data_IF_219218302885
#
_entry.id   IF_219218302885
#
_cell.length_a   1.000
_cell.length_b   1.000
_cell.length_c   1.000
_cell.angle_alpha   90.00
_cell.angle_beta   90.00
_cell.angle_gamma   90.00
#
_symmetry.space_group_name_H-M   'P 1'
#
loop_
_entity.id
_entity.type
_entity.pdbx_description
1 polymer ?
#
# COMPACT_ATOMS: atom_id res chain seq x y z
N UNK A 1 104.00 -26.28 -30.79
CA UNK A 1 103.90 -26.00 -29.07
C UNK A 1 101.77 -25.22 -29.81
N UNK A 2 101.21 -26.71 -29.16
CA UNK A 2 99.71 -26.51 -29.40
C UNK A 2 99.36 -26.37 -27.83
N UNK A 3 98.29 -24.97 -27.56
CA UNK A 3 97.01 -24.61 -26.83
C UNK A 3 96.20 -25.80 -26.66
N UNK A 4 95.68 -26.45 -25.92
CA UNK A 4 94.68 -26.99 -25.56
C UNK A 4 94.04 -26.13 -24.61
N UNK A 5 92.47 -25.62 -25.40
CA UNK A 5 91.97 -24.50 -24.83
C UNK A 5 90.84 -25.38 -23.54
N UNK A 6 90.37 -24.63 -22.32
CA UNK A 6 90.03 -25.86 -21.42
C UNK A 6 88.17 -24.93 -21.57
N UNK A 7 87.10 -26.17 -21.76
CA UNK A 7 85.46 -25.83 -21.78
C UNK A 7 84.97 -25.62 -20.15
N UNK A 8 84.67 -23.89 -20.22
CA UNK A 8 83.98 -24.04 -19.46
C UNK A 8 82.81 -24.41 -18.72
N UNK A 9 82.59 -25.15 -17.27
CA UNK A 9 81.38 -25.85 -17.25
C UNK A 9 80.22 -25.17 -16.93
N UNK A 10 79.45 -26.06 -17.36
CA UNK A 10 78.03 -25.38 -17.51
C UNK A 10 77.46 -25.08 -15.81
N UNK A 11 77.19 -24.52 -14.54
CA UNK A 11 76.20 -24.32 -13.68
C UNK A 11 74.98 -23.98 -14.25
N UNK A 12 74.31 -25.41 -13.92
CA UNK A 12 72.82 -25.73 -13.47
C UNK A 12 71.85 -24.60 -12.41
N UNK A 13 72.05 -23.34 -12.88
CA UNK A 13 71.19 -22.93 -11.83
C UNK A 13 69.91 -23.71 -11.46
N UNK A 14 69.78 -24.27 -10.14
CA UNK A 14 69.01 -24.99 -9.69
C UNK A 14 67.64 -23.86 -9.17
N UNK A 15 66.43 -23.96 -10.45
CA UNK A 15 64.97 -23.20 -10.07
C UNK A 15 64.53 -23.72 -8.54
N UNK A 16 64.65 -23.05 -7.84
CA UNK A 16 64.18 -22.95 -6.54
C UNK A 16 62.63 -23.94 -6.80
N UNK A 17 62.07 -24.99 -6.21
CA UNK A 17 60.78 -25.96 -6.06
C UNK A 17 59.27 -25.01 -5.85
N UNK A 18 59.73 -23.74 -5.41
CA UNK A 18 58.39 -23.20 -4.97
C UNK A 18 57.87 -22.02 -5.95
N UNK A 19 58.73 -22.03 -7.00
CA UNK A 19 58.48 -21.35 -8.15
C UNK A 19 57.57 -21.79 -9.16
N UNK A 20 57.44 -23.47 -9.70
CA UNK A 20 56.90 -24.09 -10.49
C UNK A 20 55.73 -24.14 -9.42
N UNK A 21 55.57 -24.24 -8.30
CA UNK A 21 54.21 -24.46 -7.16
C UNK A 21 53.51 -23.18 -7.33
N UNK A 22 54.06 -22.32 -6.89
CA UNK A 22 53.25 -20.90 -6.68
C UNK A 22 52.63 -20.62 -8.60
N UNK A 23 53.10 -20.91 -9.36
CA UNK A 23 52.60 -20.68 -10.82
C UNK A 23 51.25 -21.65 -11.30
N UNK A 24 51.41 -22.80 -10.61
CA UNK A 24 50.36 -24.04 -10.73
C UNK A 24 49.36 -23.39 -9.48
N UNK A 25 49.43 -22.86 -8.22
CA UNK A 25 48.72 -22.23 -7.55
C UNK A 25 47.83 -21.24 -8.06
N UNK A 26 48.62 -20.34 -8.64
CA UNK A 26 47.89 -19.46 -9.07
C UNK A 26 47.20 -19.38 -10.70
N UNK A 27 47.59 -20.28 -11.68
CA UNK A 27 46.82 -20.68 -12.27
C UNK A 27 45.71 -21.67 -11.93
N UNK A 28 45.82 -22.26 -10.87
CA UNK A 28 44.29 -22.93 -10.53
C UNK A 28 43.38 -21.91 -9.72
N UNK A 29 43.80 -20.76 -9.09
CA UNK A 29 43.15 -20.00 -8.11
C UNK A 29 42.58 -19.12 -9.43
N UNK A 30 43.30 -18.55 -10.82
CA UNK A 30 43.10 -18.38 -12.01
C UNK A 30 41.75 -18.87 -12.47
N UNK A 31 42.01 -20.23 -12.75
CA UNK A 31 41.21 -21.37 -13.71
C UNK A 31 39.86 -20.90 -12.66
N UNK A 32 39.90 -21.26 -11.24
CA UNK A 32 38.88 -20.96 -10.31
C UNK A 32 38.10 -19.73 -10.40
N UNK A 33 38.64 -18.45 -10.18
CA UNK A 33 37.92 -17.41 -10.53
C UNK A 33 37.01 -16.99 -12.07
N UNK A 34 37.67 -17.44 -12.43
CA UNK A 34 37.33 -17.52 -14.31
C UNK A 34 36.36 -18.55 -14.77
N UNK A 35 36.14 -19.64 -14.55
CA UNK A 35 35.47 -20.88 -14.20
C UNK A 35 34.28 -20.62 -13.39
N UNK A 36 34.04 -19.40 -12.00
CA UNK A 36 33.10 -18.89 -11.63
C UNK A 36 32.65 -17.80 -12.36
N UNK A 37 33.40 -16.78 -12.76
CA UNK A 37 32.80 -15.80 -13.42
C UNK A 37 32.51 -16.31 -14.91
N UNK A 38 32.41 -17.85 -15.80
CA UNK A 38 31.94 -17.81 -17.14
C UNK A 38 31.08 -18.70 -16.61
N UNK A 39 30.50 -19.55 -15.55
CA UNK A 39 29.57 -19.87 -15.06
C UNK A 39 28.48 -18.88 -14.85
N UNK A 40 28.92 -17.74 -14.22
CA UNK A 40 27.91 -16.63 -13.40
C UNK A 40 27.57 -16.25 -15.33
N UNK A 41 28.46 -16.05 -16.42
CA UNK A 41 27.61 -15.75 -17.39
C UNK A 41 27.03 -16.41 -18.38
N UNK A 42 27.75 -18.05 -18.25
CA UNK A 42 26.76 -19.03 -19.13
C UNK A 42 25.19 -19.18 -18.86
N UNK A 43 25.21 -19.25 -17.55
CA UNK A 43 23.71 -19.84 -17.41
C UNK A 43 23.37 -18.38 -16.62
N UNK A 44 21.77 -17.28 -17.33
CA UNK A 44 21.51 -15.87 -16.50
C UNK A 44 20.26 -17.01 -15.41
N UNK A 45 20.26 -16.24 -14.31
CA UNK A 45 19.72 -16.75 -12.91
C UNK A 45 18.47 -16.64 -13.54
N UNK A 46 17.85 -17.68 -13.47
CA UNK A 46 16.28 -17.42 -13.84
C UNK A 46 15.79 -17.02 -12.47
N UNK A 47 15.12 -16.20 -12.29
CA UNK A 47 14.21 -15.90 -11.37
C UNK A 47 12.27 -16.49 -11.58
N UNK A 48 12.30 -17.39 -10.95
CA UNK A 48 10.66 -18.10 -11.06
C UNK A 48 9.47 -17.50 -10.48
N UNK A 49 8.94 -16.27 -10.84
CA UNK A 49 7.77 -15.54 -10.57
C UNK A 49 6.25 -16.76 -9.87
N UNK A 50 6.46 -17.67 -10.30
CA UNK A 50 5.25 -18.17 -9.74
C UNK A 50 5.34 -18.57 -8.04
N UNK A 51 6.53 -18.48 -7.22
CA UNK A 51 7.11 -18.86 -6.40
C UNK A 51 6.99 -17.53 -5.48
N UNK A 52 6.41 -16.74 -5.92
CA UNK A 52 6.49 -15.37 -5.20
C UNK A 52 5.75 -15.47 -3.80
N UNK A 53 6.29 -14.60 -2.87
CA UNK A 53 5.67 -14.83 -1.64
C UNK A 53 5.94 -12.93 -1.09
N UNK A 54 4.45 -12.52 -0.58
CA UNK A 54 4.02 -11.26 -0.30
C UNK A 54 4.52 -11.08 1.34
N UNK A 55 5.37 -10.55 1.16
CA UNK A 55 5.79 -10.23 3.09
C UNK A 55 4.55 -8.97 3.68
N UNK A 56 3.83 -8.88 4.27
CA UNK A 56 3.66 -8.39 4.84
C UNK A 56 3.49 -7.66 6.34
N UNK A 57 4.25 -6.21 5.74
CA UNK A 57 5.04 -5.55 6.80
C UNK A 57 3.95 -4.13 6.86
N UNK A 58 3.14 -3.86 6.14
CA UNK A 58 1.64 -2.89 6.34
C UNK A 58 0.62 -3.38 6.65
N UNK A 59 0.19 -2.48 7.60
CA UNK A 59 -0.91 -2.21 8.51
C UNK A 59 -2.10 -1.97 7.66
N UNK A 60 -2.74 -2.79 7.39
CA UNK A 60 -4.25 -2.25 6.67
C UNK A 60 -3.97 -3.03 4.73
N UNK A 61 -2.88 -3.74 5.00
CA UNK A 61 -2.60 -4.60 3.45
C UNK A 61 -3.97 -5.68 3.15
N UNK A 62 -4.82 -5.44 2.56
CA UNK A 62 -5.68 -6.65 2.28
C UNK A 62 -5.04 -8.04 2.15
N UNK A 63 -5.89 -9.33 2.58
CA UNK A 63 -4.90 -10.64 2.11
C UNK A 63 -5.12 -11.01 0.88
N UNK A 64 -6.13 -10.34 0.19
CA UNK A 64 -6.54 -10.63 -0.99
C UNK A 64 -5.88 -10.36 -2.40
N UNK A 65 -5.07 -9.17 -2.11
CA UNK A 65 -3.85 -8.02 -2.82
C UNK A 65 -2.60 -9.75 -2.98
N UNK A 66 -2.25 -9.83 -1.46
CA UNK A 66 -1.24 -10.87 -2.30
C UNK A 66 -1.94 -11.85 -3.30
N UNK A 67 -2.89 -12.15 -3.27
CA UNK A 67 -3.46 -13.48 -4.32
C UNK A 67 -3.16 -12.74 -5.90
N UNK A 68 -3.76 -11.47 -5.80
CA UNK A 68 -4.03 -10.53 -7.32
C UNK A 68 -2.52 -10.26 -7.62
N UNK A 69 -1.25 -9.93 -6.84
CA UNK A 69 -0.34 -9.82 -7.20
C UNK A 69 0.46 -11.01 -7.24
N UNK A 70 0.53 -12.46 -6.50
CA UNK A 70 0.37 -13.54 -7.22
C UNK A 70 -0.01 -13.88 -8.40
N UNK A 71 -1.31 -13.66 -8.81
CA UNK A 71 -2.13 -13.88 -9.88
C UNK A 71 -1.43 -13.52 -11.40
N UNK A 72 -0.90 -12.25 -11.07
CA UNK A 72 0.03 -11.01 -11.93
C UNK A 72 1.44 -11.76 -12.28
N UNK A 73 1.78 -11.79 -11.03
CA UNK A 73 3.85 -12.32 -11.38
C UNK A 73 3.63 -14.05 -12.09
N UNK A 74 2.00 -14.80 -11.72
CA UNK A 74 2.42 -16.06 -12.12
C UNK A 74 2.47 -15.81 -13.81
N UNK A 75 1.55 -14.63 -13.97
CA UNK A 75 1.19 -14.66 -15.81
C UNK A 75 2.64 -14.55 -16.83
N UNK A 76 3.76 -14.03 -16.34
CA UNK A 76 4.92 -13.30 -16.69
C UNK A 76 5.60 -15.10 -16.74
N UNK A 77 5.43 -15.33 -15.40
CA UNK A 77 5.98 -17.05 -15.32
C UNK A 77 7.71 -16.67 -15.12
N UNK A 78 8.64 -16.59 -15.59
CA UNK A 78 10.25 -16.40 -15.38
C UNK A 78 10.81 -15.18 -16.15
N UNK A 79 11.70 -14.67 -15.30
CA UNK A 79 12.11 -13.34 -15.88
C UNK A 79 13.84 -13.73 -15.82
N UNK A 80 14.73 -13.52 -16.19
CA UNK A 80 16.45 -13.47 -16.36
C UNK A 80 17.01 -12.39 -15.40
N UNK A 81 17.47 -12.71 -14.52
CA UNK A 81 17.80 -11.88 -13.30
C UNK A 81 18.83 -10.77 -14.01
N UNK A 82 19.58 -10.57 -14.91
CA UNK A 82 20.34 -9.90 -15.54
C UNK A 82 20.00 -9.30 -16.74
N UNK A 83 18.15 -9.51 -17.25
CA UNK A 83 17.67 -8.53 -18.37
C UNK A 83 17.19 -7.68 -17.65
N UNK A 84 17.69 -6.53 -17.58
CA UNK A 84 17.17 -5.12 -17.39
C UNK A 84 15.73 -5.08 -17.84
N UNK A 85 15.66 -4.99 -19.13
CA UNK A 85 14.54 -4.73 -19.65
C UNK A 85 13.20 -5.34 -19.16
N UNK A 86 13.78 -7.08 -18.64
CA UNK A 86 12.84 -7.67 -18.21
C UNK A 86 11.89 -7.45 -17.16
N UNK A 87 13.04 -6.86 -16.35
CA UNK A 87 12.92 -6.44 -14.80
C UNK A 87 12.54 -4.70 -14.81
N UNK A 88 12.33 -3.94 -15.21
CA UNK A 88 11.49 -2.77 -15.76
C UNK A 88 10.69 -3.28 -16.34
N UNK A 89 9.77 -3.79 -17.11
CA UNK A 89 8.87 -4.08 -17.75
C UNK A 89 7.84 -4.82 -16.11
N UNK A 90 8.70 -5.99 -15.64
CA UNK A 90 7.73 -6.38 -14.38
C UNK A 90 7.39 -5.40 -13.29
N UNK A 91 8.44 -4.45 -13.27
CA UNK A 91 8.02 -3.30 -12.17
C UNK A 91 7.49 -2.19 -12.64
N UNK A 92 6.90 -2.14 -14.10
CA UNK A 92 5.78 -1.33 -14.83
C UNK A 92 4.49 -2.46 -14.57
N UNK A 93 4.56 -3.65 -14.54
CA UNK A 93 3.67 -4.28 -14.65
C UNK A 93 3.24 -4.36 -12.92
N UNK A 94 3.71 -4.40 -12.21
CA UNK A 94 3.55 -4.28 -10.91
C UNK A 94 2.94 -3.19 -10.56
N UNK A 95 3.49 -1.60 -10.51
CA UNK A 95 3.23 -0.68 -10.28
C UNK A 95 1.69 -0.18 -11.32
N UNK A 96 1.45 -1.07 -12.01
CA UNK A 96 -0.60 -0.92 -12.65
C UNK A 96 -1.33 -1.41 -11.71
N UNK A 97 -1.08 -2.17 -10.90
CA UNK A 97 -2.08 -2.63 -9.87
C UNK A 97 -2.61 -1.66 -9.17
N UNK A 98 -3.56 -1.57 -9.13
CA UNK A 98 -4.25 -0.43 -8.64
C UNK A 98 -3.99 0.16 -6.83
N UNK A 99 -3.98 -1.50 -6.24
CA UNK A 99 -3.20 -0.97 -4.91
C UNK A 99 -1.79 -0.55 -4.58
N UNK A 100 -1.46 -0.60 -5.72
CA UNK A 100 0.64 -0.28 -5.36
C UNK A 100 0.53 1.05 -5.68
N UNK A 101 1.28 2.09 -4.56
CA UNK A 101 1.44 3.25 -4.79
C UNK A 101 2.41 3.58 -5.56
N UNK A 102 3.66 2.38 -4.76
CA UNK A 102 5.13 2.81 -5.47
C UNK A 102 5.88 1.22 -5.41
N UNK A 103 6.56 1.11 -6.53
CA UNK A 103 7.41 0.39 -6.77
C UNK A 103 8.98 0.52 -6.56
N UNK A 104 9.48 0.03 -5.01
CA UNK A 104 10.60 0.26 -4.88
C UNK A 104 11.81 -0.24 -5.73
N UNK A 105 13.25 0.05 -5.14
CA UNK A 105 14.48 -0.75 -6.03
C UNK A 105 14.00 -2.78 -6.24
N UNK A 106 14.80 -3.06 -7.08
CA UNK A 106 14.51 -4.60 -7.33
C UNK A 106 15.91 -5.28 -6.55
N UNK A 107 15.55 -6.10 -5.55
CA UNK A 107 17.20 -6.22 -5.24
C UNK A 107 17.41 -7.74 -5.57
N UNK A 108 18.64 -8.27 -6.02
CA UNK A 108 18.39 -9.48 -6.60
C UNK A 108 19.02 -10.54 -5.00
N UNK A 109 18.27 -11.87 -4.84
CA UNK A 109 18.61 -12.85 -3.60
C UNK A 109 19.57 -13.73 -4.46
N UNK A 110 20.46 -14.15 -4.06
CA UNK A 110 21.04 -15.13 -4.29
C UNK A 110 20.25 -16.94 -3.95
N UNK A 111 20.22 -17.61 -4.56
CA UNK A 111 20.81 -18.02 -5.82
C UNK A 111 19.46 -17.71 -7.37
N UNK A 112 18.47 -17.54 -6.83
CA UNK A 112 17.67 -17.47 -8.28
C UNK A 112 16.38 -16.34 -7.59
N UNK A 113 15.98 -15.95 -6.60
CA UNK A 113 14.98 -14.73 -5.51
C UNK A 113 15.61 -13.10 -6.09
N UNK A 114 13.83 -12.73 -6.20
CA UNK A 114 13.75 -11.42 -6.40
C UNK A 114 13.15 -10.40 -5.16
N UNK A 115 13.50 -9.65 -4.46
CA UNK A 115 12.91 -8.96 -3.78
C UNK A 115 12.80 -7.57 -4.31
N UNK A 116 11.42 -7.04 -4.11
CA UNK A 116 10.89 -6.14 -4.68
C UNK A 116 10.46 -5.22 -3.48
N UNK A 117 11.01 -3.76 -2.93
CA UNK A 117 10.30 -3.07 -2.25
C UNK A 117 8.87 -2.67 -2.68
N UNK A 118 7.53 -2.48 -2.24
CA UNK A 118 6.36 -2.10 -2.31
C UNK A 118 5.78 -1.36 -1.83
N UNK A 119 5.51 0.12 -1.80
CA UNK A 119 4.58 0.70 -1.03
C UNK A 119 3.32 0.76 -2.06
N UNK A 120 2.45 0.32 -1.18
CA UNK A 120 1.09 0.14 -1.24
C UNK A 120 -0.25 1.51 -0.88
N UNK A 121 -1.35 1.67 -1.57
CA UNK A 121 -2.34 2.19 -1.03
C UNK A 121 -2.87 2.57 0.21
N UNK A 122 -3.10 2.96 1.44
CA UNK A 122 -3.78 2.69 2.48
C UNK A 122 -5.12 2.76 2.03
N UNK A 123 -6.13 2.26 2.18
CA UNK A 123 -7.69 2.39 2.07
C UNK A 123 -7.99 3.48 3.14
N UNK A 124 -9.10 4.07 3.08
CA UNK A 124 -9.58 5.41 3.91
C UNK A 124 -10.63 4.79 4.33
N UNK A 125 -11.53 4.22 3.11
CA UNK A 125 -13.28 3.86 3.03
C UNK A 125 -13.45 2.73 2.59
N UNK A 126 -14.76 2.17 2.36
CA UNK A 126 -15.24 1.51 1.83
C UNK A 126 -16.48 2.21 0.73
N UNK A 127 -16.76 1.80 -0.36
CA UNK A 127 -18.07 1.82 -0.85
C UNK A 127 -18.75 0.81 -1.17
N UNK A 128 -20.12 0.77 -0.79
CA UNK A 128 -21.43 -0.81 -1.23
C UNK A 128 -21.35 -0.75 -2.66
N UNK A 129 -21.28 -2.14 -3.23
CA UNK A 129 -21.47 -1.76 -4.74
C UNK A 129 -22.32 -3.14 -4.97
N UNK A 130 -23.48 -3.40 -5.43
CA UNK A 130 -24.07 -4.66 -5.66
C UNK A 130 -24.65 -5.45 -4.03
N UNK A 131 -23.56 -6.19 -3.57
CA UNK A 131 -23.71 -7.19 -2.93
C UNK A 131 -22.26 -7.26 -1.63
N UNK A 132 -21.74 -6.86 -2.40
CA UNK A 132 -20.42 -6.17 -1.75
C UNK A 132 -19.53 -4.70 -1.80
N UNK A 133 -18.29 -5.04 -1.03
CA UNK A 133 -17.97 -3.80 -0.11
C UNK A 133 -16.48 -3.69 -0.74
N UNK A 134 -16.42 -2.89 -1.46
CA UNK A 134 -14.94 -2.39 -2.25
C UNK A 134 -14.33 -1.13 -1.27
N UNK A 135 -13.01 -1.43 -0.82
CA UNK A 135 -11.86 -0.15 -0.41
C UNK A 135 -11.67 0.68 -1.21
N UNK A 136 -11.41 1.78 -0.59
CA UNK A 136 -11.33 2.61 -1.50
C UNK A 136 -9.68 3.36 -0.99
N UNK A 137 -9.02 3.96 -1.36
CA UNK A 137 -8.02 5.34 -1.30
C UNK A 137 -8.14 6.23 -1.96
N UNK A 138 -7.44 7.56 -0.98
CA UNK A 138 -7.09 9.22 -1.32
C UNK A 138 -6.21 8.74 -2.19
N UNK A 139 -5.96 9.03 -3.43
CA UNK A 139 -4.70 9.95 -3.72
C UNK A 139 -4.31 11.34 -3.43
N UNK A 140 -3.54 11.56 -3.33
CA UNK A 140 -3.17 12.98 -3.43
C UNK A 140 -1.86 13.21 -4.07
N UNK A 141 -1.79 13.70 -5.28
CA UNK A 141 -0.77 14.35 -6.25
C UNK A 141 -1.03 15.95 -5.92
N UNK A 142 0.47 16.22 -6.44
CA UNK A 142 0.72 17.83 -6.51
C UNK A 142 -0.74 18.63 -6.81
N UNK A 143 -1.64 18.29 -7.81
CA UNK A 143 -2.53 18.80 -8.37
C UNK A 143 -3.73 18.54 -8.05
N UNK A 144 -3.94 17.53 -8.03
CA UNK A 144 -5.63 16.88 -7.83
C UNK A 144 -5.09 15.20 -6.62
N UNK A 145 -6.79 15.80 -5.73
CA UNK A 145 -7.29 14.51 -5.22
C UNK A 145 -8.05 13.73 -5.68
N UNK A 146 -8.12 12.35 -5.71
CA UNK A 146 -9.01 11.29 -6.43
C UNK A 146 -9.17 10.35 -5.52
N UNK A 147 -9.88 10.02 -5.80
CA UNK A 147 -10.45 8.39 -4.83
C UNK A 147 -10.25 7.28 -5.29
N UNK A 148 -10.05 6.38 -5.80
CA UNK A 148 -9.74 5.14 -6.30
C UNK A 148 -10.41 4.34 -5.98
N UNK A 149 -11.08 3.27 -6.63
CA UNK A 149 -11.48 2.14 -6.09
C UNK A 149 -10.39 0.46 -6.09
N UNK A 150 -10.23 0.25 -4.88
CA UNK A 150 -9.14 -0.84 -4.75
C UNK A 150 -9.59 -2.20 -5.02
N UNK A 151 -9.10 -3.26 -5.38
CA UNK A 151 -9.80 -4.72 -5.38
C UNK A 151 -9.49 -5.23 -3.88
N UNK A 152 -10.25 -6.45 -3.67
CA UNK A 152 -10.48 -7.04 -2.31
C UNK A 152 -11.51 -7.02 -2.21
N UNK A 153 -12.98 -7.46 -3.23
CA UNK A 153 -14.43 -7.08 -2.54
C UNK A 153 -14.53 -7.98 -1.49
N UNK A 154 -15.32 -7.82 0.01
CA UNK A 154 -15.49 -7.98 0.69
C UNK A 154 -17.22 -8.14 1.14
N UNK A 155 -17.96 -9.30 2.01
CA UNK A 155 -19.41 -8.94 2.09
C UNK A 155 -19.76 -7.89 3.49
N UNK A 156 -19.00 -7.14 3.99
CA UNK A 156 -18.94 -6.90 4.95
C UNK A 156 -17.83 -5.47 4.67
N UNK A 157 -18.24 -4.08 5.15
CA UNK A 157 -16.78 -3.40 5.22
C UNK A 157 -15.48 -3.57 5.62
N UNK A 158 -14.31 -3.58 5.25
CA UNK A 158 -13.29 -3.65 5.59
C UNK A 158 -12.79 -3.44 7.21
N UNK A 159 -12.14 -4.43 7.76
CA UNK A 159 -11.77 -3.65 8.90
C UNK A 159 -9.75 -3.65 8.95
N UNK A 160 -9.50 -3.09 9.52
CA UNK A 160 -8.18 -2.40 9.13
C UNK A 160 -7.62 -2.25 10.65
N UNK A 161 -6.53 -2.65 11.05
CA UNK A 161 -6.03 -2.66 12.07
C UNK A 161 -5.12 -4.03 12.86
N UNK A 162 -4.77 -3.79 13.69
CA UNK A 162 -4.52 -4.96 14.95
C UNK A 162 -5.56 -5.69 15.91
N UNK A 163 -5.67 -6.80 15.99
CA UNK A 163 -7.05 -7.26 16.74
C UNK A 163 -7.87 -6.33 17.78
N UNK A 164 -7.54 -5.54 18.63
CA UNK A 164 -7.81 -5.31 19.83
C UNK A 164 -8.13 -3.62 19.29
N UNK A 165 -7.36 -2.72 18.21
CA UNK A 165 -7.71 -1.97 17.90
C UNK A 165 -8.37 -1.87 16.11
N UNK A 166 -8.83 -3.10 15.60
CA UNK A 166 -9.15 -2.93 14.81
C UNK A 166 -10.42 -2.77 14.13
N UNK A 167 -11.07 -1.45 13.72
CA UNK A 167 -12.05 -0.66 13.35
C UNK A 167 -12.19 -0.94 11.97
N UNK A 168 -13.64 -0.64 11.66
CA UNK A 168 -14.39 -0.81 10.03
C UNK A 168 -13.77 0.67 9.50
N UNK A 169 -13.58 0.13 8.08
CA UNK A 169 -13.71 1.58 7.21
C UNK A 169 -14.87 2.36 6.78
N UNK A 170 -14.73 3.38 6.79
CA UNK A 170 -15.88 4.33 6.87
C UNK A 170 -16.63 3.99 5.40
N UNK A 171 -17.89 3.73 5.33
CA UNK A 171 -18.82 3.58 4.01
C UNK A 171 -18.98 5.21 3.71
N UNK A 172 -18.73 5.41 1.95
CA UNK A 172 -19.05 6.48 1.27
C UNK A 172 -20.41 5.84 0.78
N UNK A 173 -21.36 6.95 0.88
CA UNK A 173 -22.98 6.64 0.63
C UNK A 173 -23.33 7.13 -1.06
N UNK A 174 -24.17 6.92 -1.83
CA UNK A 174 -24.02 7.03 -3.21
C UNK A 174 -23.80 6.10 -4.05
N UNK A 175 -23.29 4.91 -3.83
CA UNK A 175 -22.88 3.83 -4.47
C UNK A 175 -23.38 2.70 -4.37
N UNK A 176 -24.65 2.22 -3.91
CA UNK A 176 -25.24 1.23 -4.26
C UNK A 176 -25.88 0.74 -5.90
N UNK A 177 -26.33 1.96 -6.52
CA UNK A 177 -26.25 1.33 -7.66
C UNK A 177 -25.43 1.25 -8.17
N UNK A 178 -25.20 -0.34 -8.62
CA UNK A 178 -24.52 -1.11 -9.83
C UNK A 178 -25.15 -0.59 -10.99
N UNK A 179 -24.81 0.29 -11.63
CA UNK A 179 -25.74 0.70 -13.04
C UNK A 179 -24.40 0.56 -13.68
N UNK A 180 -24.40 1.48 -15.37
CA UNK A 180 -23.20 1.07 -15.93
C UNK A 180 -22.02 2.37 -15.82
N UNK A 181 -22.73 3.37 -15.06
CA UNK A 181 -21.90 4.29 -14.55
C UNK A 181 -21.08 3.84 -12.91
N UNK A 182 -21.24 2.35 -12.77
CA UNK A 182 -20.62 2.51 -11.18
C UNK A 182 -18.93 2.30 -11.52
N UNK A 183 -18.73 2.35 -10.57
CA UNK A 183 -16.61 2.90 -10.98
C UNK A 183 -16.00 1.45 -10.55
N UNK A 184 -15.18 1.28 -11.87
CA UNK A 184 -14.76 -0.54 -12.17
C UNK A 184 -13.65 0.03 -10.78
N UNK A 185 -12.55 -1.36 -10.67
CA UNK A 185 -11.73 -0.75 -9.51
C UNK A 185 -10.24 -0.91 -10.45
N UNK A 186 -9.70 0.19 -9.68
CA UNK A 186 -8.47 0.99 -10.48
C UNK A 186 -9.11 2.14 -10.95
N UNK A 187 -10.54 2.35 -10.97
CA UNK A 187 -11.01 3.38 -11.96
C UNK A 187 -11.24 4.41 -10.35
N UNK A 188 -11.50 5.34 -10.67
CA UNK A 188 -10.84 7.10 -9.96
C UNK A 188 -13.00 6.86 -9.87
N UNK A 189 -12.93 7.85 -8.40
CA UNK A 189 -14.33 7.95 -7.81
C UNK A 189 -14.39 9.43 -7.99
N UNK A 190 -15.08 10.20 -8.49
CA UNK A 190 -15.35 11.64 -9.17
C UNK A 190 -16.35 11.72 -8.65
N UNK A 191 -16.60 13.70 -8.23
CA UNK A 191 -18.08 14.21 -8.20
C UNK A 191 -17.29 15.15 -6.15
N UNK A 192 -17.77 16.35 -6.30
CA UNK A 192 -17.30 17.13 -5.02
C UNK A 192 -17.87 16.08 -3.50
N UNK A 193 -19.48 16.00 -3.64
CA UNK A 193 -19.77 14.93 -2.67
C UNK A 193 -18.70 13.63 -2.43
N UNK A 194 -18.10 13.09 -3.01
CA UNK A 194 -17.11 11.50 -3.18
C UNK A 194 -16.07 12.28 -2.28
N UNK A 195 -15.34 13.78 -2.99
CA UNK A 195 -14.37 14.00 -2.50
C UNK A 195 -13.99 14.21 -1.31
N UNK A 196 -15.33 15.25 -0.66
CA UNK A 196 -15.90 15.82 0.45
C UNK A 196 -16.08 14.46 1.61
N UNK A 197 -16.29 13.32 1.57
CA UNK A 197 -16.41 12.30 2.04
C UNK A 197 -15.30 11.51 2.42
N UNK A 198 -14.51 11.38 1.60
CA UNK A 198 -12.98 11.05 1.45
C UNK A 198 -12.18 11.42 2.17
N UNK A 199 -12.21 12.85 2.01
CA UNK A 199 -11.91 13.94 3.19
C UNK A 199 -12.03 14.15 4.32
N UNK A 200 -13.39 13.64 5.12
CA UNK A 200 -14.11 13.72 6.36
C UNK A 200 -13.49 12.16 6.79
N UNK A 201 -13.29 11.13 5.91
CA UNK A 201 -12.77 9.24 6.31
C UNK A 201 -11.32 10.10 6.35
N UNK A 202 -10.99 10.38 5.68
CA UNK A 202 -8.84 11.21 5.89
C UNK A 202 -9.07 11.85 7.37
N UNK A 203 -9.31 12.49 7.53
CA UNK A 203 -9.52 13.60 9.00
C UNK A 203 -9.73 12.61 10.21
N UNK A 204 -10.62 11.78 9.91
CA UNK A 204 -11.26 10.88 10.94
C UNK A 204 -9.77 9.88 11.45
N UNK A 205 -8.72 9.49 10.19
CA UNK A 205 -7.91 8.44 10.29
C UNK A 205 -6.81 9.41 11.24
N UNK A 206 -6.69 10.76 11.03
CA UNK A 206 -6.14 11.88 11.37
C UNK A 206 -5.86 11.73 12.57
N UNK A 207 -7.26 12.13 12.83
CA UNK A 207 -7.30 12.80 14.52
C UNK A 207 -8.24 11.79 15.25
N UNK A 208 -8.62 10.43 15.47
CA UNK A 208 -8.89 9.66 16.16
C UNK A 208 -7.97 8.50 15.96
N UNK A 209 -7.84 7.98 17.24
CA UNK A 209 -7.09 6.97 17.64
C UNK A 209 -7.69 5.41 17.62
N UNK A 210 -7.05 4.37 17.24
CA UNK A 210 -7.43 3.32 17.15
C UNK A 210 -8.90 2.50 18.15
N UNK A 211 -8.88 2.86 19.41
CA UNK A 211 -9.57 2.92 20.59
C UNK A 211 -11.01 3.71 19.90
N UNK A 212 -10.92 4.88 20.19
CA UNK A 212 -12.21 5.74 19.20
C UNK A 212 -12.76 5.64 18.48
N UNK A 213 -12.00 4.53 16.90
CA UNK A 213 -12.19 4.51 15.64
C UNK A 213 -13.50 2.93 15.79
N UNK A 214 -12.90 2.50 16.82
CA UNK A 214 -13.36 0.99 17.37
C UNK A 214 -14.55 1.47 17.97
N UNK A 215 -15.06 2.35 18.76
CA UNK A 215 -15.93 2.71 19.64
C UNK A 215 -16.67 3.69 18.07
N UNK A 216 -16.55 4.09 17.30
CA UNK A 216 -17.78 4.44 16.31
C UNK A 216 -18.22 3.63 15.94
N UNK A 217 -18.13 2.73 15.70
CA UNK A 217 -18.42 0.99 15.08
C UNK A 217 -19.02 1.33 13.09
N UNK A 218 -19.51 1.18 12.43
CA UNK A 218 -19.77 0.84 11.46
C UNK A 218 -20.02 2.66 10.97
N UNK A 219 -20.02 3.10 10.00
CA UNK A 219 -20.05 4.70 9.82
C UNK A 219 -20.55 4.93 8.71
N UNK A 220 -21.19 5.49 8.10
CA UNK A 220 -21.89 5.76 6.73
C UNK A 220 -21.66 7.10 6.61
N UNK A 221 -20.99 7.93 5.67
CA UNK A 221 -20.64 8.98 5.48
C UNK A 221 -21.34 9.39 4.23
N UNK A 222 -22.33 9.78 4.47
CA UNK A 222 -23.41 10.93 3.21
C UNK A 222 -23.18 12.24 3.61
N UNK A 223 -22.48 12.43 1.76
CA UNK A 223 -21.96 14.15 2.03
C UNK A 223 -22.59 14.54 0.52
N UNK A 224 -23.31 13.78 0.44
CA UNK A 224 -24.13 14.37 -0.85
C UNK A 224 -25.56 15.62 -0.76
N UNK A 225 -25.48 15.69 0.26
CA UNK A 225 -26.46 17.27 0.59
C UNK A 225 -25.39 18.36 0.66
N UNK A 226 -25.36 19.15 -0.01
CA UNK A 226 -25.15 20.46 -0.63
C UNK A 226 -25.38 21.60 1.02
N UNK A 227 -26.86 21.65 1.91
CA UNK A 227 -26.85 22.15 2.70
C UNK A 227 -27.76 21.18 3.49
N UNK A 228 -26.88 21.50 5.37
CA UNK A 228 -27.42 20.34 6.36
C UNK A 228 -28.77 20.74 6.84
N UNK A 229 -29.69 20.02 7.67
CA UNK A 229 -31.15 19.53 8.06
C UNK A 229 -31.13 21.58 8.52
N UNK A 230 -30.82 22.15 8.97
CA UNK A 230 -31.03 23.45 9.51
C UNK A 230 -31.22 24.39 7.80
N UNK A 231 -30.67 23.95 7.22
CA UNK A 231 -30.86 25.27 6.29
C UNK A 231 -28.98 26.06 6.22
N UNK A 232 -28.02 25.74 6.47
CA UNK A 232 -26.92 25.79 6.65
C UNK A 232 -26.25 25.51 5.51
N UNK A 233 -25.44 26.15 4.96
CA UNK A 233 -24.03 25.25 3.63
C UNK A 233 -23.23 24.50 4.30
N UNK A 234 -22.91 23.40 3.55
CA UNK A 234 -22.64 22.36 4.61
C UNK A 234 -23.28 20.79 4.89
N UNK A 235 -23.68 19.99 4.49
CA UNK A 235 -24.41 18.98 5.08
C UNK A 235 -24.13 17.35 5.04
N UNK A 236 -22.63 17.16 5.21
CA UNK A 236 -22.08 16.12 5.54
C UNK A 236 -22.80 15.66 7.03
N UNK A 237 -22.66 14.04 7.06
CA UNK A 237 -23.87 13.74 8.08
C UNK A 237 -22.68 12.35 8.00
N UNK A 238 -22.54 11.49 9.53
CA UNK A 238 -22.04 10.29 9.37
C UNK A 238 -23.51 9.87 10.51
N UNK A 239 -23.78 8.61 9.61
CA UNK A 239 -24.65 7.07 10.50
C UNK A 239 -24.08 6.69 11.02
N UNK A 240 -24.00 6.21 12.01
CA UNK A 240 -23.24 5.32 12.86
C UNK A 240 -24.14 4.24 13.56
N UNK A 241 -23.96 2.73 13.00
CA UNK A 241 -24.99 1.41 12.92
C UNK A 241 -24.41 1.60 14.75
N UNK A 242 -25.91 0.81 14.77
CA UNK A 242 -26.43 0.81 16.60
C UNK A 242 -25.42 -0.30 17.37
N UNK A 243 -24.57 0.29 18.54
CA UNK A 243 -24.00 -0.22 19.45
C UNK A 243 -25.41 -0.54 20.40
N UNK A 244 -25.42 -2.32 20.61
CA UNK A 244 -26.44 -2.70 21.49
C UNK A 244 -27.54 -3.34 20.95
N UNK A 245 -28.87 -2.81 21.89
CA UNK A 245 -30.14 -2.93 21.40
C UNK A 245 -30.91 -2.36 20.71
N UNK A 246 -30.11 -0.72 20.24
CA UNK A 246 -30.70 0.02 19.25
C UNK A 246 -30.61 -0.69 18.19
N UNK A 247 -31.61 -0.26 17.36
CA UNK A 247 -31.80 -0.85 16.01
C UNK A 247 -31.29 -0.02 15.18
N UNK A 248 -31.09 1.17 15.44
CA UNK A 248 -30.35 2.38 14.36
C UNK A 248 -30.11 3.52 15.12
N UNK A 249 -28.90 4.08 14.37
CA UNK A 249 -29.73 6.02 15.15
C UNK A 249 -28.47 6.33 16.09
N UNK A 250 -27.34 6.32 16.23
CA UNK A 250 -26.31 7.40 15.88
C UNK A 250 -25.74 8.05 15.47
N UNK A 251 -26.46 9.73 15.12
CA UNK A 251 -25.68 10.65 14.24
C UNK A 251 -24.47 11.46 14.42
N UNK A 252 -24.29 11.94 13.96
CA UNK A 252 -23.46 12.99 13.85
C UNK A 252 -23.37 13.94 12.62
N UNK A 253 -23.63 15.46 12.98
CA UNK A 253 -23.92 16.41 12.02
C UNK A 253 -22.45 17.45 11.76
N UNK A 254 -21.58 16.80 11.10
CA UNK A 254 -20.25 17.42 10.95
C UNK A 254 -20.24 18.78 10.10
N UNK A 255 -21.07 19.20 9.19
CA UNK A 255 -20.90 20.06 8.32
C UNK A 255 -20.06 19.91 7.18
N UNK A 256 -19.46 20.94 7.21
CA UNK A 256 -18.54 20.82 5.68
C UNK A 256 -17.73 20.07 5.90
N UNK A 257 -16.81 19.32 4.63
CA UNK A 257 -15.44 18.71 4.71
C UNK A 257 -14.64 19.31 5.14
N UNK A 258 -13.69 18.97 5.72
CA UNK A 258 -12.04 19.98 5.51
C UNK A 258 -11.50 20.45 4.76
N UNK A 259 -11.57 20.15 3.51
CA UNK A 259 -11.24 20.74 1.93
C UNK A 259 -12.44 21.79 1.46
N UNK A 260 -13.70 21.67 2.13
CA UNK A 260 -14.51 22.71 1.79
C UNK A 260 -14.68 23.94 2.91
N UNK A 261 -13.84 24.01 4.12
CA UNK A 261 -13.76 24.50 5.54
C UNK A 261 -14.11 25.88 4.78
N UNK A 262 -14.90 26.58 5.22
CA UNK A 262 -15.28 28.14 5.09
C UNK A 262 -14.92 29.05 5.89
N UNK A 263 -15.27 30.03 6.36
CA UNK A 263 -15.23 31.24 7.28
C UNK A 263 -16.39 31.31 8.28
N UNK A 264 -15.72 31.02 9.32
CA UNK A 264 -17.09 30.60 10.56
C UNK A 264 -17.81 29.48 10.56
N UNK A 265 -16.95 28.21 10.28
CA UNK A 265 -16.56 26.91 10.30
C UNK A 265 -15.55 26.59 11.50
N UNK A 266 -15.96 25.92 12.39
CA UNK A 266 -15.30 24.95 13.44
C UNK A 266 -13.74 24.17 12.80
N UNK A 267 -13.02 24.53 12.97
CA UNK A 267 -11.41 23.75 12.62
C UNK A 267 -11.72 21.77 13.14
N UNK A 268 -11.44 21.27 11.64
CA UNK A 268 -11.49 20.29 11.97
C UNK A 268 -10.94 19.17 13.26
N UNK A 269 -9.80 19.71 13.81
CA UNK A 269 -9.52 19.25 15.01
C UNK A 269 -10.52 19.48 16.31
N UNK A 270 -11.12 20.83 15.82
CA UNK A 270 -11.69 20.94 17.29
C UNK A 270 -13.08 20.11 16.86
N UNK A 271 -13.88 19.56 15.85
CA UNK A 271 -14.43 18.88 15.73
C UNK A 271 -14.53 17.48 16.24
N UNK A 272 -13.43 16.44 15.79
CA UNK A 272 -13.28 15.44 16.48
C UNK A 272 -12.81 15.08 17.80
N UNK A 273 -12.55 16.43 18.27
CA UNK A 273 -12.26 16.32 19.63
C UNK A 273 -14.29 16.40 20.22
N UNK A 274 -14.96 17.00 19.91
CA UNK A 274 -16.81 17.32 20.03
C UNK A 274 -17.14 15.52 19.79
N UNK A 275 -16.39 14.93 18.63
CA UNK A 275 -17.01 13.48 18.42
C UNK A 275 -16.67 12.65 19.58
N UNK A 276 -15.23 12.53 19.95
CA UNK A 276 -14.14 12.10 20.85
C UNK A 276 -14.96 11.97 22.34
N UNK A 277 -15.37 13.27 22.78
CA UNK A 277 -16.10 13.54 24.26
C UNK A 277 -17.31 13.15 23.90
N UNK A 278 -18.15 13.01 22.94
CA UNK A 278 -19.67 12.53 22.60
C UNK A 278 -19.38 11.02 23.01
N UNK A 279 -18.60 10.26 22.61
CA UNK A 279 -18.44 8.87 22.46
C UNK A 279 -17.93 8.81 23.74
N UNK A 280 -17.30 9.32 24.88
CA UNK A 280 -17.32 8.61 25.95
C UNK A 280 -18.84 8.99 27.05
N UNK A 281 -19.54 9.85 26.59
CA UNK A 281 -20.84 10.56 27.18
C UNK A 281 -21.77 9.80 26.89
N UNK A 282 -21.31 9.09 25.80
CA UNK A 282 -23.09 8.40 24.93
C UNK A 282 -24.05 9.99 24.76
N UNK A 283 -24.33 9.57 23.42
CA UNK A 283 -25.30 10.41 22.40
C UNK A 283 -25.44 9.64 21.23
N UNK A 284 -27.09 9.88 21.14
CA UNK A 284 -28.01 9.67 19.67
C UNK A 284 -27.52 10.06 18.25
N UNK A 285 -27.55 12.01 18.63
CA UNK A 285 -26.81 12.40 18.03
C UNK A 285 -26.22 13.74 18.83
N UNK A 286 -25.26 14.21 17.56
CA UNK A 286 -24.23 15.56 18.26
C UNK A 286 -23.88 16.35 16.67
N UNK A 287 -24.27 17.52 17.02
CA UNK A 287 -23.93 18.56 16.44
C UNK A 287 -22.75 19.01 16.35
N UNK A 288 -21.26 18.74 15.76
CA UNK A 288 -20.11 19.61 15.82
C UNK A 288 -19.49 20.80 15.02
N UNK A 289 -20.67 21.25 14.59
CA UNK A 289 -20.45 22.08 13.67
C UNK A 289 -20.36 23.73 14.37
N UNK A 290 -20.72 23.59 15.86
CA UNK A 290 -20.77 24.93 17.00
C UNK A 290 -19.98 24.74 17.65
N UNK A 291 -19.48 26.04 18.41
CA UNK A 291 -17.98 25.95 19.84
C UNK A 291 -18.57 25.11 21.02
N UNK A 292 -20.27 25.20 21.53
CA UNK A 292 -20.66 24.19 22.23
C UNK A 292 -21.66 23.01 21.35
N UNK A 293 -20.75 21.73 21.13
CA UNK A 293 -21.59 20.68 20.96
C UNK A 293 -23.36 20.18 21.19
N UNK A 294 -24.14 20.55 20.47
CA UNK A 294 -25.26 20.35 20.79
C UNK A 294 -25.70 18.90 20.91
N UNK A 295 -26.04 18.15 21.91
CA UNK A 295 -26.27 16.84 22.01
C UNK A 295 -27.66 16.59 22.28
N UNK A 296 -28.53 15.52 21.53
CA UNK A 296 -29.52 14.54 21.50
C UNK A 296 -29.24 13.02 22.09
N UNK A 297 -29.60 12.96 23.34
CA UNK A 297 -29.38 11.64 24.57
C UNK A 297 -31.14 10.66 23.99
#
# INVERSE_FOLDING_TARGET
>A
MVRTAASPARESGSVPVWIPLAIVLAGAVWVWRTTESEARSRTGAWVDLTRSAFFRECPGALPQWSEDLRGALAKQGRVRADDRGALEGLCSMIEQLPFVAEVGSARFIWPDGLDISLRLHQPIACVHRGSKYYPVAMITDDKNVRGVLLPGAANVPHRVGSDDEAYFLPMLAGFDDGGADAPQVGGELQGGAVLAALDIAHSLHAHLDGSKRTRLGRILIDATSEMAFDGLPGGARLELEAVGDKAHGRLIHFGRAPCEAGPGELPVEIKWKHVSQALERGFDAVDVRFDEPEYHK
#
